data_IF_014298906131
#
_entry.id   IF_014298906131
#
_cell.length_a   1.000
_cell.length_b   1.000
_cell.length_c   1.000
_cell.angle_alpha   90.00
_cell.angle_beta   90.00
_cell.angle_gamma   90.00
#
_symmetry.space_group_name_H-M   'P 1'
#
loop_
_entity.id
_entity.type
_entity.pdbx_description
1 polymer ?
#
# COMPACT_ATOMS: atom_id res chain seq x y z
N UNK A 1 -16.52 -15.45 -4.03
CA UNK A 1 -15.35 -15.53 -2.96
C UNK A 1 -14.81 -14.38 -3.45
N UNK A 2 -14.52 -13.36 -2.75
CA UNK A 2 -13.72 -11.76 -3.23
C UNK A 2 -11.84 -12.43 -3.43
N UNK A 3 -11.27 -12.07 -3.92
CA UNK A 3 -10.33 -12.84 -4.67
C UNK A 3 -9.45 -11.35 -4.11
N UNK A 4 -8.24 -11.61 -3.45
CA UNK A 4 -7.49 -11.37 -2.83
C UNK A 4 -5.66 -10.93 -3.17
N UNK A 5 -5.30 -9.75 -3.81
CA UNK A 5 -4.17 -10.02 -3.96
C UNK A 5 -3.13 -9.24 -3.18
N UNK A 6 -1.90 -9.65 -2.94
CA UNK A 6 -1.01 -9.34 -2.08
C UNK A 6 0.38 -8.72 -3.09
N UNK A 7 1.04 -7.42 -2.67
CA UNK A 7 2.06 -7.53 -3.14
C UNK A 7 3.10 -8.20 -2.40
N UNK A 8 4.39 -8.56 -4.02
CA UNK A 8 5.83 -9.48 -3.32
C UNK A 8 6.49 -8.94 -2.93
N UNK A 9 6.45 -7.01 -3.30
CA UNK A 9 7.09 -6.52 -2.51
C UNK A 9 6.44 -5.08 -3.04
N UNK A 10 6.69 -4.09 -1.65
CA UNK A 10 6.71 -2.92 -1.72
C UNK A 10 8.46 -2.19 -1.47
N UNK A 11 8.28 -0.72 -1.93
CA UNK A 11 9.27 0.31 -2.22
C UNK A 11 9.25 1.85 -1.68
N UNK A 12 9.90 2.34 -1.13
CA UNK A 12 9.70 3.28 -1.05
C UNK A 12 10.88 4.38 -1.89
N UNK A 13 10.59 5.00 -2.83
CA UNK A 13 11.29 6.05 -3.75
C UNK A 13 11.90 7.24 -3.20
N UNK A 14 12.72 7.78 -3.61
CA UNK A 14 13.06 9.06 -3.02
C UNK A 14 12.11 10.23 -3.08
N UNK A 15 11.51 10.03 -4.25
CA UNK A 15 10.41 11.38 -4.14
C UNK A 15 9.11 11.04 -3.24
N UNK A 16 9.58 10.51 -1.71
CA UNK A 16 8.38 9.95 -1.19
C UNK A 16 7.07 9.53 -1.54
N UNK A 17 6.98 8.46 -2.54
CA UNK A 17 6.24 7.71 -2.86
C UNK A 17 6.52 6.36 -3.22
N UNK A 18 5.13 5.85 -2.61
CA UNK A 18 5.16 4.05 -2.12
C UNK A 18 4.91 3.47 -3.42
N UNK A 19 5.42 2.11 -3.88
CA UNK A 19 5.53 1.43 -5.12
C UNK A 19 5.10 0.08 -4.55
N UNK A 20 4.24 -0.22 -4.95
CA UNK A 20 3.68 -2.05 -4.59
C UNK A 20 3.83 -2.54 -5.93
N UNK A 21 4.20 -3.99 -5.68
CA UNK A 21 4.56 -4.67 -6.58
C UNK A 21 4.28 -5.74 -7.10
N UNK A 22 2.86 -6.40 -8.16
CA UNK A 22 2.37 -7.23 -8.10
C UNK A 22 2.66 -7.65 -9.58
N UNK A 23 2.58 -9.84 -9.29
CA UNK A 23 2.36 -10.40 -10.20
C UNK A 23 1.59 -10.22 -11.52
N UNK A 24 1.48 -9.73 -12.45
CA UNK A 24 0.61 -9.70 -13.99
C UNK A 24 -0.72 -11.22 -13.87
N UNK A 25 -1.54 -10.85 -13.33
CA UNK A 25 -2.88 -11.59 -12.81
C UNK A 25 -3.54 -11.82 -14.14
N UNK A 26 -4.30 -11.84 -15.31
CA UNK A 26 -4.95 -11.57 -15.73
C UNK A 26 -6.58 -10.62 -15.32
N UNK A 27 -7.10 -11.57 -14.11
CA UNK A 27 -8.10 -10.56 -13.20
C UNK A 27 -7.48 -9.38 -12.89
N UNK A 28 -5.90 -9.06 -12.63
CA UNK A 28 -5.49 -7.72 -11.83
C UNK A 28 -5.19 -6.63 -13.11
N UNK A 29 -4.72 -7.32 -14.26
CA UNK A 29 -5.11 -6.56 -15.67
C UNK A 29 -6.00 -5.91 -16.11
N UNK A 30 -7.46 -6.69 -16.03
CA UNK A 30 -8.68 -6.69 -15.63
C UNK A 30 -9.14 -5.68 -14.79
N UNK A 31 -9.00 -5.40 -13.71
CA UNK A 31 -9.67 -4.66 -12.59
C UNK A 31 -8.72 -3.06 -12.81
N UNK A 32 -7.44 -3.07 -13.09
CA UNK A 32 -6.81 -1.90 -13.47
C UNK A 32 -6.94 -0.89 -14.64
N UNK A 33 -7.41 -1.98 -15.84
CA UNK A 33 -8.02 -1.52 -17.23
C UNK A 33 -9.23 -1.18 -17.11
N UNK A 34 -10.37 -1.74 -16.34
CA UNK A 34 -11.79 -1.58 -16.55
C UNK A 34 -12.04 -0.18 -16.03
N UNK A 35 -12.77 0.20 -16.78
CA UNK A 35 -13.57 1.87 -16.83
C UNK A 35 -15.07 1.24 -15.95
N UNK A 36 -15.62 0.24 -15.81
CA UNK A 36 -16.50 -0.06 -15.04
C UNK A 36 -16.18 -0.40 -13.53
N UNK A 37 -17.11 0.44 -12.70
CA UNK A 37 -17.04 0.49 -11.20
C UNK A 37 -16.20 1.60 -10.21
N UNK A 38 -16.70 1.87 -9.65
CA UNK A 38 -15.56 2.53 -8.56
C UNK A 38 -14.64 1.98 -7.88
N UNK A 39 -13.67 2.81 -7.79
CA UNK A 39 -12.06 2.36 -6.75
C UNK A 39 -12.76 2.30 -5.48
N UNK A 40 -12.38 1.60 -4.59
CA UNK A 40 -12.63 2.39 -3.21
C UNK A 40 -11.79 2.21 -2.29
N UNK A 41 -10.97 2.85 -1.27
CA UNK A 41 -9.77 2.57 -1.08
C UNK A 41 -10.54 2.90 0.67
N UNK A 42 -9.77 2.14 1.60
CA UNK A 42 -9.67 1.96 3.16
C UNK A 42 -8.12 1.67 3.52
N UNK A 43 -8.45 2.09 4.70
CA UNK A 43 -6.91 2.46 5.37
C UNK A 43 -6.90 2.04 6.60
N UNK A 44 -6.54 1.09 7.20
CA UNK A 44 -6.58 0.86 8.59
C UNK A 44 -5.61 0.22 8.98
N UNK A 45 -5.45 0.41 10.58
CA UNK A 45 -4.01 -0.44 11.17
C UNK A 45 -4.18 -1.57 12.22
N UNK A 46 -3.32 -2.92 11.92
CA UNK A 46 -3.46 -3.75 12.37
C UNK A 46 -2.25 -3.98 13.36
N UNK A 47 -2.16 -5.04 13.98
CA UNK A 47 -1.08 -4.77 15.29
C UNK A 47 -0.53 -6.67 14.64
N UNK A 48 0.74 -6.41 14.22
CA UNK A 48 1.55 -8.04 13.99
C UNK A 48 2.38 -8.43 15.50
N UNK A 49 1.28 -9.25 16.01
CA UNK A 49 1.93 -9.99 16.99
C UNK A 49 3.49 -10.76 16.88
N UNK A 50 3.54 -11.02 15.87
CA UNK A 50 5.32 -11.69 15.36
C UNK A 50 6.52 -10.71 15.42
N UNK A 51 6.05 -9.56 15.15
CA UNK A 51 7.01 -8.23 14.92
C UNK A 51 6.83 -7.71 16.14
N UNK A 52 6.05 -7.51 16.78
CA UNK A 52 5.13 -6.67 17.94
C UNK A 52 5.29 -4.98 17.35
N UNK A 53 5.14 -4.77 16.02
CA UNK A 53 4.94 -3.48 15.32
C UNK A 53 3.47 -3.57 14.71
N UNK A 54 3.21 -2.08 14.73
CA UNK A 54 1.83 -1.82 13.92
C UNK A 54 2.02 -1.48 12.34
N UNK A 55 1.29 -2.26 11.68
CA UNK A 55 0.99 -2.19 10.43
C UNK A 55 -0.04 -1.77 9.80
N UNK A 56 0.04 -0.58 8.92
CA UNK A 56 -0.72 -0.11 8.05
C UNK A 56 -1.40 -1.07 6.84
N UNK A 57 -2.39 -1.32 6.79
CA UNK A 57 -3.10 -2.22 5.87
C UNK A 57 -3.77 -1.32 4.52
N UNK A 58 -3.65 -1.12 4.05
CA UNK A 58 -4.16 -0.63 2.54
C UNK A 58 -4.84 -1.41 1.80
N UNK A 59 -6.21 -1.40 1.83
CA UNK A 59 -7.05 -2.31 0.78
C UNK A 59 -7.80 -1.86 -0.14
N UNK A 60 -7.64 -1.50 -0.93
CA UNK A 60 -8.05 -1.40 -2.61
C UNK A 60 -9.34 -2.13 -2.82
N UNK A 61 -10.64 -1.56 -3.13
CA UNK A 61 -11.49 -2.46 -3.73
C UNK A 61 -12.14 -1.94 -5.06
N UNK A 62 -12.00 -2.88 -5.96
CA UNK A 62 -13.00 -2.90 -7.08
C UNK A 62 -13.23 -3.98 -7.44
N UNK A 63 -15.10 -3.84 -7.13
CA UNK A 63 -16.38 -5.39 -7.66
C UNK A 63 -16.07 -6.33 -5.77
N UNK A 64 -15.67 -6.93 -6.57
CA UNK A 64 -15.65 -8.43 -6.30
C UNK A 64 -14.12 -8.73 -5.85
N UNK A 65 -12.89 -7.70 -6.18
CA UNK A 65 -11.19 -8.03 -5.68
C UNK A 65 -11.24 -6.61 -5.16
N UNK A 66 -9.44 -7.43 -4.27
CA UNK A 66 -9.28 -6.60 -3.52
C UNK A 66 -7.27 -6.66 -3.27
N UNK A 67 -6.78 -5.74 -3.50
CA UNK A 67 -5.51 -5.13 -3.54
C UNK A 67 -5.59 -4.80 -1.93
N UNK A 68 -4.56 -5.76 -1.24
CA UNK A 68 -3.69 -5.48 0.31
C UNK A 68 -2.42 -5.21 0.21
N UNK A 69 -2.08 -4.17 0.52
CA UNK A 69 -0.77 -3.39 0.91
C UNK A 69 -0.51 -2.97 2.58
N UNK A 70 0.44 -4.01 2.57
CA UNK A 70 0.87 -3.72 4.77
C UNK A 70 2.18 -3.57 4.65
N UNK A 71 1.77 -1.58 5.27
CA UNK A 71 3.27 -1.27 5.51
C UNK A 71 3.39 -1.46 7.03
N UNK A 72 5.26 -1.58 7.60
CA UNK A 72 4.95 -1.67 9.02
C UNK A 72 5.31 -0.11 9.41
N UNK A 73 5.12 -0.15 10.31
CA UNK A 73 5.87 1.09 11.16
C UNK A 73 6.83 1.80 10.86
N UNK A 74 7.10 3.41 9.92
CA UNK A 74 8.33 4.04 9.97
C UNK A 74 7.90 4.80 8.56
N UNK A 75 9.34 4.92 8.06
CA UNK A 75 9.38 6.06 6.75
C UNK A 75 8.24 5.82 5.20
N UNK A 76 7.68 4.42 5.40
CA UNK A 76 6.40 4.46 4.68
C UNK A 76 5.11 5.07 5.26
N UNK A 77 5.38 5.15 6.46
CA UNK A 77 3.24 5.89 7.08
C UNK A 77 3.83 7.52 6.38
N UNK A 78 5.39 7.81 7.36
CA UNK A 78 5.92 9.21 7.11
C UNK A 78 5.67 9.61 5.45
N UNK A 79 6.19 8.82 4.89
CA UNK A 79 5.88 9.02 2.81
C UNK A 79 4.38 9.13 2.84
N UNK A 80 3.38 8.54 3.64
CA UNK A 80 1.84 8.98 2.64
C UNK A 80 1.14 9.63 3.38
N UNK A 81 1.47 10.15 4.80
CA UNK A 81 1.15 11.80 5.83
C UNK A 81 1.64 13.12 4.83
N UNK A 82 2.78 12.99 4.21
CA UNK A 82 3.38 14.11 3.59
C UNK A 82 3.20 14.04 2.39
N UNK A 83 2.90 13.15 1.43
CA UNK A 83 2.58 13.02 -0.09
C UNK A 83 1.31 12.27 -0.16
N UNK A 84 1.41 11.38 -0.02
CA UNK A 84 0.24 9.93 -0.16
C UNK A 84 0.11 9.40 -0.89
N UNK A 85 0.98 9.82 -1.74
CA UNK A 85 1.39 8.71 -3.33
C UNK A 85 1.51 6.97 -2.82
N UNK A 86 0.32 6.65 -3.73
CA UNK A 86 0.88 4.71 -3.92
C UNK A 86 0.49 4.74 -5.31
N UNK A 87 1.56 3.94 -5.85
CA UNK A 87 1.83 3.45 -7.00
C UNK A 87 1.40 1.84 -7.00
N UNK A 88 0.43 1.16 -7.86
CA UNK A 88 0.73 -0.30 -7.89
C UNK A 88 0.73 -0.21 -9.43
N UNK A 89 2.27 -1.45 -9.44
CA UNK A 89 2.89 -1.64 -10.57
C UNK A 89 2.80 -3.43 -10.90
N UNK A 90 2.34 -3.34 -11.77
CA UNK A 90 1.96 -4.61 -12.31
C UNK A 90 3.40 -5.15 -13.18
N UNK A 91 4.22 -5.99 -12.07
CA UNK A 91 5.62 -6.46 -13.20
C UNK A 91 5.63 -7.64 -12.68
N UNK A 92 6.19 -8.65 -13.93
CA UNK A 92 6.59 -9.89 -13.87
C UNK A 92 7.93 -9.75 -12.89
N UNK A 93 7.98 -11.13 -11.99
CA UNK A 93 9.07 -10.98 -10.95
C UNK A 93 10.42 -11.07 -11.78
N UNK A 94 10.60 -11.87 -13.10
CA UNK A 94 11.86 -11.71 -13.82
C UNK A 94 12.00 -10.30 -13.97
N UNK A 95 11.03 -9.49 -14.79
CA UNK A 95 11.31 -8.29 -15.18
C UNK A 95 11.58 -7.03 -14.16
N UNK A 96 11.06 -7.16 -12.80
CA UNK A 96 11.56 -6.93 -11.91
C UNK A 96 13.07 -6.85 -11.14
N UNK A 97 13.61 -8.42 -11.27
CA UNK A 97 14.69 -8.86 -11.02
C UNK A 97 16.00 -7.73 -11.98
N UNK A 98 15.33 -8.20 -13.38
CA UNK A 98 16.53 -7.18 -14.07
C UNK A 98 16.11 -5.54 -14.30
N UNK A 99 15.54 -5.00 -13.51
CA UNK A 99 15.09 -3.57 -14.08
C UNK A 99 14.45 -3.25 -14.92
N UNK A 100 13.64 -4.19 -16.05
CA UNK A 100 12.99 -3.78 -17.09
C UNK A 100 11.58 -3.11 -17.20
N UNK A 101 11.23 -2.20 -16.84
CA UNK A 101 10.22 -1.82 -16.75
C UNK A 101 8.99 -0.83 -17.67
N UNK A 102 9.68 -1.24 -19.03
CA UNK A 102 9.02 -0.22 -20.31
C UNK A 102 8.03 -1.26 -20.44
N UNK A 103 7.35 -2.01 -20.37
CA UNK A 103 5.90 -2.83 -20.38
C UNK A 103 5.16 -2.66 -19.14
N UNK A 104 5.50 -2.30 -17.82
CA UNK A 104 4.66 -2.28 -16.64
C UNK A 104 3.75 -1.29 -16.92
N UNK A 105 2.34 -2.07 -16.40
CA UNK A 105 1.18 -1.32 -15.97
C UNK A 105 1.20 -0.50 -14.81
N UNK A 106 0.69 0.55 -15.00
CA UNK A 106 1.10 1.33 -13.50
C UNK A 106 -0.54 1.82 -13.44
N UNK A 107 -1.08 2.05 -12.37
CA UNK A 107 -2.15 3.32 -11.45
C UNK A 107 -1.19 3.46 -10.15
N UNK A 108 -1.14 5.32 -10.25
CA UNK A 108 -1.08 5.66 -9.00
C UNK A 108 -2.56 6.49 -8.40
N UNK A 109 -2.65 6.55 -7.68
CA UNK A 109 -3.50 6.70 -6.48
C UNK A 109 -3.13 7.86 -5.27
N UNK A 110 -3.71 9.08 -5.44
CA UNK A 110 -3.27 9.91 -4.15
C UNK A 110 -4.13 9.75 -2.70
N UNK A 111 -3.83 9.54 -1.70
CA UNK A 111 -4.61 9.18 -0.37
C UNK A 111 -5.11 10.71 0.16
N UNK A 112 -6.57 10.56 0.29
CA UNK A 112 -6.95 12.44 0.78
C UNK A 112 -6.18 12.37 1.92
N UNK A 113 -6.68 14.03 2.16
CA UNK A 113 -6.74 14.71 3.60
C UNK A 113 -6.97 13.69 4.95
N UNK A 114 -8.06 13.54 4.19
CA UNK A 114 -8.83 12.40 5.71
C UNK A 114 -8.06 11.25 5.98
N UNK A 115 -7.29 10.63 5.33
CA UNK A 115 -6.70 9.35 5.66
C UNK A 115 -5.43 9.93 5.87
N UNK A 116 -4.68 10.67 5.33
CA UNK A 116 -3.57 11.40 5.85
C UNK A 116 -3.58 11.69 7.25
N UNK A 117 -4.60 12.12 7.96
CA UNK A 117 -4.80 12.79 9.18
C UNK A 117 -5.10 11.32 9.77
N UNK A 118 -5.95 10.28 9.63
CA UNK A 118 -6.02 9.18 10.42
C UNK A 118 -4.45 8.35 10.58
N UNK A 119 -3.79 8.51 9.38
CA UNK A 119 -2.19 7.60 9.29
C UNK A 119 -1.54 8.55 10.47
N UNK A 120 -1.32 10.02 10.60
CA UNK A 120 -0.61 10.29 11.45
C UNK A 120 -1.14 10.52 12.81
N UNK A 121 -2.39 10.78 13.46
CA UNK A 121 -3.05 10.42 14.66
C UNK A 121 -2.59 8.99 14.88
N UNK A 122 -2.70 8.05 14.48
CA UNK A 122 -2.12 6.61 14.41
C UNK A 122 -0.46 6.44 14.74
N UNK A 123 0.00 7.01 14.07
CA UNK A 123 1.65 7.51 14.17
C UNK A 123 1.60 7.51 16.03
N UNK A 124 0.97 9.25 15.99
CA UNK A 124 1.34 9.70 17.18
C UNK A 124 1.50 9.09 18.42
N UNK A 125 -0.12 7.83 18.04
CA UNK A 125 -0.59 7.08 19.32
C UNK A 125 0.06 6.26 19.74
N UNK A 126 1.13 5.50 18.09
CA UNK A 126 1.96 4.19 18.48
C UNK A 126 3.26 5.01 19.38
N UNK A 127 3.89 5.75 18.87
CA UNK A 127 5.21 6.70 19.71
C UNK A 127 4.42 6.97 21.18
N UNK A 128 3.67 7.44 21.40
CA UNK A 128 3.57 7.45 22.80
C UNK A 128 3.20 6.30 23.75
N UNK A 129 2.56 4.94 22.95
CA UNK A 129 2.65 3.89 23.43
C UNK A 129 4.01 3.42 24.10
N UNK A 130 4.70 3.64 22.94
CA UNK A 130 6.30 3.08 22.64
C UNK A 130 7.11 4.03 23.91
N UNK A 131 6.90 5.19 23.63
CA UNK A 131 7.94 5.97 24.60
C UNK A 131 7.26 5.78 25.90
N UNK A 132 6.33 5.50 26.21
CA UNK A 132 6.24 5.26 28.26
C UNK A 132 6.56 3.92 28.03
N UNK A 133 6.26 3.00 27.56
CA UNK A 133 7.15 1.87 27.39
C UNK A 133 8.59 1.17 27.94
N UNK A 134 9.20 2.42 27.29
CA UNK A 134 11.07 2.46 27.82
C UNK A 134 11.20 3.44 28.61
N UNK A 135 10.39 4.23 29.37
CA UNK A 135 10.68 5.31 30.63
C UNK A 135 10.31 4.48 31.80
#
# INVERSE_FOLDING_TARGET
MDKVFHPYDVKLTEDDEIIAFFEPDEELKEIISSNVGCWEIDINVLYDDEKEEPILLITIIKGNKRLEIGLPYGDGWEALEDRGLLTIALVNLQDYEYAEFDASITLTLEIDDYYKGFISGASQMWEEITEEAEG
#
